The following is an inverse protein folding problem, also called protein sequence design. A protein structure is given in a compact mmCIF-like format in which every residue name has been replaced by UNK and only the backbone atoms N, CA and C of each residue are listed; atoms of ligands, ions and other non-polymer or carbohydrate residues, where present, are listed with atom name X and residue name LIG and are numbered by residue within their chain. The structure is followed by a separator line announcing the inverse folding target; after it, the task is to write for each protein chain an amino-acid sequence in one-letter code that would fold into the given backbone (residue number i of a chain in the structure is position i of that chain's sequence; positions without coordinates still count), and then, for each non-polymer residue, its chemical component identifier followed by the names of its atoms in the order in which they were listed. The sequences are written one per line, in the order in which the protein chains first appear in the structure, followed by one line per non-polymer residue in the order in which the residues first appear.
data_IF_527187780817
#
_entry.id   IF_527187780817
#
_cell.length_a   1.000
_cell.length_b   1.000
_cell.length_c   1.000
_cell.angle_alpha   90.00
_cell.angle_beta   90.00
_cell.angle_gamma   90.00
#
_symmetry.space_group_name_H-M   'P 1'
#
loop_
_entity.id
_entity.type
_entity.pdbx_description
1 polymer ?
#
# COMPACT_ATOMS: atom_id res chain seq x y z
N UNK A 1 -8.32 9.55 -0.21
CA UNK A 1 -7.17 9.80 -1.53
C UNK A 1 -8.09 10.10 -2.83
N UNK A 2 -8.61 10.59 -3.12
CA UNK A 2 -9.07 10.68 -4.79
C UNK A 2 -8.66 11.67 -5.34
N UNK A 3 -7.64 12.08 -5.36
CA UNK A 3 -6.73 13.03 -6.27
C UNK A 3 -6.30 12.30 -7.66
N UNK A 4 -6.96 11.56 -8.14
CA UNK A 4 -6.83 11.02 -9.14
C UNK A 4 -7.81 10.26 -10.31
N UNK A 5 -7.96 11.35 -11.25
CA UNK A 5 -9.16 11.66 -12.13
C UNK A 5 -9.75 10.28 -12.50
N UNK A 6 -11.03 9.59 -12.41
CA UNK A 6 -11.37 8.32 -12.69
C UNK A 6 -11.65 8.59 -14.36
N UNK A 7 -11.19 7.45 -15.13
CA UNK A 7 -11.48 7.38 -16.82
C UNK A 7 -10.68 7.43 -17.55
N UNK A 8 -9.16 7.73 -17.06
CA UNK A 8 -7.56 7.38 -17.83
C UNK A 8 -7.06 6.23 -17.93
N UNK A 9 -6.48 6.24 -18.98
CA UNK A 9 -5.35 5.26 -18.63
C UNK A 9 -4.17 5.50 -18.24
N UNK A 10 -3.88 4.96 -16.96
CA UNK A 10 -2.90 4.83 -15.85
C UNK A 10 -3.42 4.99 -14.54
N UNK A 11 -4.41 5.72 -14.36
CA UNK A 11 -4.93 6.48 -13.13
C UNK A 11 -5.66 4.95 -12.28
N UNK A 12 -6.53 4.34 -13.75
CA UNK A 12 -7.13 3.05 -12.95
C UNK A 12 -6.54 2.08 -12.13
N UNK A 13 -4.99 2.41 -12.38
CA UNK A 13 -4.15 1.06 -11.95
C UNK A 13 -3.79 1.71 -10.59
N UNK A 14 -3.20 2.84 -10.56
CA UNK A 14 -3.44 3.67 -9.11
C UNK A 14 -4.17 3.70 -8.78
N UNK A 15 -6.02 4.22 -8.90
CA UNK A 15 -6.86 3.81 -7.85
C UNK A 15 -6.92 2.69 -7.25
N UNK A 16 -6.74 1.42 -8.06
CA UNK A 16 -6.90 -0.01 -7.91
C UNK A 16 -6.01 -0.59 -6.32
N UNK A 17 -4.96 0.41 -6.83
CA UNK A 17 -3.63 -0.18 -5.42
C UNK A 17 -4.16 0.60 -4.60
N UNK A 18 -4.51 1.75 -4.63
CA UNK A 18 -4.56 2.94 -3.64
C UNK A 18 -6.11 2.25 -2.08
N UNK A 19 -6.96 1.69 -3.25
CA UNK A 19 -8.18 1.16 -2.76
C UNK A 19 -7.91 0.17 -2.03
N UNK A 20 -7.29 -1.03 -2.64
CA UNK A 20 -7.27 -2.26 -2.18
C UNK A 20 -5.93 -2.11 -1.15
N UNK A 21 -5.34 -1.02 -0.74
CA UNK A 21 -4.18 -1.23 0.56
C UNK A 21 -5.11 -0.52 1.46
N UNK A 22 -6.03 0.33 0.83
CA UNK A 22 -6.74 1.10 1.85
C UNK A 22 -7.38 -0.23 2.99
N UNK A 23 -8.40 -1.10 1.91
CA UNK A 23 -8.95 -2.28 2.22
C UNK A 23 -8.23 -3.07 3.14
N UNK A 24 -7.16 -3.10 2.92
CA UNK A 24 -6.44 -4.51 3.54
C UNK A 24 -5.91 -3.63 4.87
N UNK A 25 -5.38 -2.43 5.12
CA UNK A 25 -4.92 -1.82 6.11
C UNK A 25 -5.82 -1.78 7.36
N UNK A 26 -6.94 -1.68 6.52
CA UNK A 26 -8.70 -1.75 7.68
C UNK A 26 -8.73 -3.05 7.73
N UNK A 27 -8.38 -3.99 7.57
CA UNK A 27 -9.29 -5.64 7.86
C UNK A 27 -7.94 -5.42 8.98
N UNK A 28 -6.64 -5.21 8.82
CA UNK A 28 -5.06 -5.45 9.33
C UNK A 28 -5.99 -4.67 11.01
N UNK A 29 -6.25 -3.39 10.80
CA UNK A 29 -6.53 -2.57 12.18
C UNK A 29 -7.74 -3.42 13.09
N UNK A 30 -8.49 -4.04 12.39
CA UNK A 30 -9.81 -4.51 12.54
C UNK A 30 -8.76 -6.43 13.49
N UNK A 31 -8.09 -6.54 12.89
CA UNK A 31 -7.47 -7.95 13.15
C UNK A 31 -7.06 -7.58 14.56
N UNK A 32 -6.00 -6.32 14.59
CA UNK A 32 -5.59 -6.08 15.79
C UNK A 32 -6.63 -5.49 16.94
N UNK A 33 -7.57 -4.57 16.42
CA UNK A 33 -8.46 -4.42 17.60
C UNK A 33 -9.48 -5.38 18.33
N UNK A 34 -9.72 -5.89 17.44
CA UNK A 34 -10.44 -7.67 18.02
C UNK A 34 -9.92 -8.84 18.72
N UNK A 35 -8.24 -8.41 18.63
CA UNK A 35 -7.72 -9.31 19.66
C UNK A 35 -7.67 -10.52 19.09
N UNK A 36 -7.66 -10.59 17.46
CA UNK A 36 -8.43 -11.67 16.82
C UNK A 36 -6.47 -13.54 16.68
N UNK A 37 -5.10 -12.12 16.93
CA UNK A 37 -4.06 -13.15 17.17
C UNK A 37 -3.84 -13.76 18.39
N UNK A 38 -4.94 -13.31 19.68
CA UNK A 38 -4.91 -13.81 21.20
C UNK A 38 -5.68 -14.51 20.99
N UNK A 39 -7.03 -14.58 20.09
CA UNK A 39 -8.14 -15.07 20.37
C UNK A 39 -7.96 -16.50 19.50
N UNK A 40 -7.69 -16.61 18.64
CA UNK A 40 -6.84 -17.98 17.63
C UNK A 40 -5.97 -18.67 17.66
N UNK A 41 -6.31 -19.53 18.28
CA UNK A 41 -5.48 -20.64 18.32
C UNK A 41 -4.52 -21.25 16.94
N UNK A 42 -4.52 -20.37 15.96
CA UNK A 42 -4.05 -21.68 15.09
C UNK A 42 -2.94 -21.18 14.86
N UNK A 43 -1.67 -22.33 14.37
CA UNK A 43 -0.38 -22.21 14.35
C UNK A 43 0.03 -21.68 12.92
N UNK A 44 -0.39 -20.21 13.04
CA UNK A 44 0.43 -19.60 11.87
C UNK A 44 1.11 -18.95 12.18
N UNK A 45 1.94 -18.16 11.84
CA UNK A 45 3.15 -16.84 11.76
C UNK A 45 2.73 -15.83 11.57
N UNK A 46 1.19 -15.26 12.79
CA UNK A 46 0.37 -14.25 12.38
C UNK A 46 1.17 -12.89 11.38
N UNK A 47 2.43 -12.37 12.45
CA UNK A 47 3.98 -11.38 11.68
C UNK A 47 4.04 -12.10 10.41
N UNK A 48 4.80 -12.87 9.91
CA UNK A 48 5.31 -13.52 8.41
C UNK A 48 3.56 -13.46 7.24
N UNK A 49 2.36 -13.63 8.10
CA UNK A 49 1.48 -13.26 7.04
C UNK A 49 1.35 -11.72 6.74
N UNK A 50 1.36 -11.04 7.69
CA UNK A 50 1.34 -9.25 7.98
C UNK A 50 2.25 -8.75 7.00
N UNK A 51 3.70 -8.92 7.46
CA UNK A 51 5.50 -9.00 6.71
C UNK A 51 4.65 -9.12 4.97
N UNK A 52 4.58 -10.59 4.65
CA UNK A 52 4.45 -10.58 3.35
C UNK A 52 3.24 -9.41 2.69
N UNK A 53 1.85 -10.00 3.38
CA UNK A 53 0.92 -8.56 2.83
C UNK A 53 1.49 -7.47 2.65
N UNK A 54 1.88 -6.78 3.88
CA UNK A 54 2.52 -5.10 3.66
C UNK A 54 3.54 -5.32 2.97
N UNK A 55 4.29 -6.02 2.40
CA UNK A 55 5.65 -5.82 1.65
C UNK A 55 4.85 -6.11 0.15
N UNK A 56 3.87 -6.80 -0.22
CA UNK A 56 3.46 -6.82 -1.96
C UNK A 56 2.76 -5.07 -1.94
N UNK A 57 1.84 -4.80 -1.04
CA UNK A 57 1.36 -3.80 -0.89
C UNK A 57 2.75 -2.69 -1.10
N UNK A 58 3.83 -2.77 -0.35
CA UNK A 58 5.28 -1.57 -0.79
C UNK A 58 5.08 -1.53 -2.52
N UNK A 59 5.61 -2.73 -2.73
CA UNK A 59 6.01 -3.30 -4.51
C UNK A 59 4.34 -2.80 -5.36
N UNK A 60 3.29 -3.01 -4.95
CA UNK A 60 2.39 -2.40 -4.94
C UNK A 60 2.23 -0.97 -5.70
N UNK A 61 2.67 -0.12 -4.55
CA UNK A 61 2.83 1.48 -4.68
C UNK A 61 4.03 1.96 -5.36
N UNK A 62 5.02 1.04 -5.06
CA UNK A 62 6.24 1.35 -6.09
C UNK A 62 5.72 1.47 -7.61
N UNK A 63 5.11 0.34 -8.05
CA UNK A 63 4.74 0.77 -9.30
C UNK A 63 4.25 1.69 -9.96
N UNK A 64 2.74 1.24 -8.98
CA UNK A 64 1.48 2.66 -8.87
C UNK A 64 1.85 4.09 -9.35
N UNK A 65 2.87 4.40 -8.15
CA UNK A 65 3.18 6.00 -8.72
C UNK A 65 3.89 6.01 -9.83
N UNK A 66 5.12 4.93 -10.70
CA UNK A 66 5.49 5.35 -11.41
C UNK A 66 5.09 5.05 -12.50
N UNK A 67 3.87 4.42 -12.80
CA UNK A 67 2.90 4.49 -13.65
C UNK A 67 1.89 5.76 -13.84
N UNK A 68 1.87 6.72 -12.80
CA UNK A 68 0.72 7.67 -12.20
C UNK A 68 1.95 8.79 -13.00
N UNK A 69 3.20 9.11 -12.53
CA UNK A 69 4.05 9.59 -12.92
C UNK A 69 4.66 9.63 -14.35
N UNK A 70 4.82 8.78 -15.18
CA UNK A 70 5.02 8.83 -16.59
C UNK A 70 3.62 9.05 -17.61
N UNK A 71 2.83 8.48 -16.86
CA UNK A 71 1.20 8.62 -17.78
C UNK A 71 1.19 10.35 -17.71
N UNK A 72 1.69 11.27 -16.77
CA UNK A 72 1.06 12.00 -16.42
C UNK A 72 1.99 13.38 -16.55
N UNK A 73 2.93 12.87 -16.84
CA UNK A 73 3.81 13.72 -16.68
C UNK A 73 4.22 14.85 -18.52
N UNK A 74 3.84 14.09 -19.59
CA UNK A 74 3.57 14.63 -20.67
C UNK A 74 2.53 15.38 -20.71
N UNK A 75 1.82 15.66 -20.54
CA UNK A 75 0.40 15.76 -20.31
C UNK A 75 0.57 17.48 -20.02
N UNK A 76 -0.49 18.26 -20.66
CA UNK A 76 -0.77 19.63 -20.74
C UNK A 76 -1.51 20.27 -19.69
N UNK A 77 -3.31 19.10 -19.66
CA UNK A 77 -3.85 19.29 -19.12
C UNK A 77 -4.09 18.54 -17.57
N UNK A 78 -4.83 18.78 -16.87
CA UNK A 78 -5.01 18.11 -15.54
C UNK A 78 -3.76 18.05 -14.96
N UNK A 79 -3.04 18.16 -15.08
CA UNK A 79 -1.29 17.70 -14.29
C UNK A 79 -1.32 17.98 -13.00
N UNK A 80 -1.88 18.75 -12.36
CA UNK A 80 -1.49 18.87 -10.96
C UNK A 80 -1.69 18.38 -10.14
N UNK A 81 -2.68 17.98 -10.30
CA UNK A 81 -4.11 17.11 -9.29
C UNK A 81 -3.27 15.54 -9.11
N UNK A 82 -3.12 14.97 -10.58
CA UNK A 82 -2.38 13.67 -11.04
C UNK A 82 -1.19 13.30 -10.72
N UNK A 83 -0.23 14.78 -10.49
CA UNK A 83 1.07 14.36 -10.25
C UNK A 83 1.35 14.73 -8.75
N UNK A 84 0.54 14.83 -8.20
CA UNK A 84 0.00 15.28 -6.70
C UNK A 84 -0.17 13.58 -5.66
N UNK A 85 -1.19 12.63 -6.91
CA UNK A 85 -1.21 11.69 -6.73
C UNK A 85 -0.07 10.34 -6.69
N UNK A 86 0.36 10.92 -7.75
CA UNK A 86 2.09 10.50 -8.10
C UNK A 86 3.17 10.40 -6.59
N UNK A 87 2.87 11.80 -6.25
CA UNK A 87 3.63 12.22 -5.15
C UNK A 87 3.19 11.21 -3.85
N UNK A 88 1.83 11.71 -3.58
CA UNK A 88 1.49 10.81 -2.47
C UNK A 88 1.57 9.18 -2.59
N UNK A 89 1.39 8.68 -3.57
CA UNK A 89 1.98 7.42 -4.03
C UNK A 89 3.22 6.85 -3.76
N UNK A 90 4.45 7.61 -3.65
CA UNK A 90 5.75 7.79 -3.38
C UNK A 90 6.32 7.57 -1.95
N UNK A 91 5.37 8.75 -1.42
CA UNK A 91 5.28 8.86 -0.16
C UNK A 91 4.63 7.36 0.54
N UNK A 92 3.76 6.75 0.16
CA UNK A 92 3.12 5.63 0.58
C UNK A 92 3.91 4.52 0.61
N UNK A 93 4.51 4.10 -0.84
CA UNK A 93 5.64 3.31 -1.08
C UNK A 93 6.69 3.20 -0.10
N UNK A 94 7.37 4.24 0.35
CA UNK A 94 8.16 4.79 1.56
C UNK A 94 7.80 3.88 2.99
N UNK A 95 6.61 4.51 3.30
CA UNK A 95 5.96 4.33 4.42
C UNK A 95 5.50 2.66 4.33
N UNK A 96 5.45 2.52 3.75
CA UNK A 96 4.81 0.94 3.71
C UNK A 96 6.31 -0.06 3.47
N UNK A 97 7.24 0.21 2.99
CA UNK A 97 8.58 0.03 3.00
C UNK A 97 9.18 -0.30 4.02
N UNK A 98 9.01 0.97 4.66
CA UNK A 98 9.85 0.88 6.44
C UNK A 98 8.29 0.12 7.50
N UNK A 99 7.60 -0.18 7.16
CA UNK A 99 6.72 -0.93 7.64
C UNK A 99 7.36 -2.44 8.01
N UNK A 100 7.22 -3.10 6.60
CA UNK A 100 7.54 -3.94 6.26
C UNK A 100 9.02 -4.22 6.59
N UNK A 101 10.26 -3.50 6.81
CA UNK A 101 11.26 -3.63 7.57
C UNK A 101 11.21 -4.03 9.05
N UNK A 102 10.21 -2.91 9.81
CA UNK A 102 9.65 -3.34 11.01
C UNK A 102 9.56 -4.82 11.55
N UNK A 103 8.42 -5.07 10.45
CA UNK A 103 7.86 -6.02 10.75
C UNK A 103 8.88 -7.26 10.62
N UNK A 104 9.83 -7.07 9.52
CA UNK A 104 11.03 -7.83 9.35
C UNK A 104 11.72 -8.49 10.52
N UNK A 105 12.45 -6.90 10.95
CA UNK A 105 13.47 -7.11 12.39
C UNK A 105 12.83 -7.73 13.05
N UNK A 106 11.44 -7.74 13.49
CA UNK A 106 10.30 -8.25 14.84
C UNK A 106 10.42 -9.89 14.51
N UNK A 107 10.17 -9.79 13.04
CA UNK A 107 9.97 -11.29 12.68
C UNK A 107 11.63 -12.26 12.89
N UNK A 108 12.40 -11.57 13.01
CA UNK A 108 13.81 -12.23 12.63
C UNK A 108 14.23 -12.14 14.25
N UNK A 109 13.35 -11.26 14.95
CA UNK A 109 14.01 -11.21 16.45
C UNK A 109 13.24 -12.24 17.19
N UNK A 110 12.06 -12.64 16.96
CA UNK A 110 11.24 -14.03 17.22
C UNK A 110 11.62 -15.31 16.92
N UNK A 111 12.28 -15.34 15.84
CA UNK A 111 12.46 -16.67 15.44
C UNK A 111 14.36 -17.44 15.61
#
# INVERSE_FOLDING_TARGET
MSLATPGYTGTGFFLFVVTTAFILTLIWIFVYFLGVREALSLPINWILTELLNTSIVSVLYFVAFIVQLITWAPRYHYKGVNIAAGVFGMINTGVYAFGSYLLYLEWKSRN
#
